data_IF_305750044202
#
_entry.id   IF_305750044202
#
_cell.length_a   1.000
_cell.length_b   1.000
_cell.length_c   1.000
_cell.angle_alpha   90.00
_cell.angle_beta   90.00
_cell.angle_gamma   90.00
#
_symmetry.space_group_name_H-M   'P 1'
#
loop_
_entity.id
_entity.type
_entity.pdbx_description
1 polymer ?
#
# COMPACT_ATOMS: atom_id res chain seq x y z
N UNK A 1 -3.95 2.95 14.03
CA UNK A 1 -3.38 2.31 12.46
C UNK A 1 -4.48 2.96 11.77
N UNK A 2 -4.56 3.14 10.82
CA UNK A 2 -5.63 3.51 9.46
C UNK A 2 -5.66 2.84 8.67
N UNK A 3 -6.61 1.97 7.88
CA UNK A 3 -7.26 1.49 6.99
C UNK A 3 -7.57 2.19 5.83
N UNK A 4 -6.64 2.00 4.55
CA UNK A 4 -6.55 3.15 3.58
C UNK A 4 -6.97 2.20 2.75
N UNK A 5 -8.57 2.15 2.39
CA UNK A 5 -9.04 1.63 0.98
C UNK A 5 -9.55 2.47 -0.04
N UNK A 6 -9.50 1.80 -1.03
CA UNK A 6 -9.27 2.39 -2.59
C UNK A 6 -10.37 2.37 -3.08
N UNK A 7 -11.83 1.49 -2.55
CA UNK A 7 -12.85 1.68 -3.33
C UNK A 7 -13.53 0.65 -2.33
N UNK A 8 -14.97 0.56 -1.71
CA UNK A 8 -15.97 -0.28 -0.99
C UNK A 8 -15.66 -1.95 -1.63
N UNK A 9 -15.50 -1.48 -2.90
CA UNK A 9 -15.70 -3.14 -3.76
C UNK A 9 -14.25 -3.13 -3.84
N UNK A 10 -13.45 -3.18 -3.14
CA UNK A 10 -11.78 -3.36 -3.48
C UNK A 10 -11.57 -5.21 -3.14
N UNK A 11 -12.31 -6.05 -2.41
CA UNK A 11 -12.26 -7.20 -2.21
C UNK A 11 -13.14 -8.64 -2.90
N UNK A 12 -14.48 -7.50 -3.37
CA UNK A 12 -15.36 -8.51 -3.31
C UNK A 12 -15.07 -9.66 -4.63
N UNK A 13 -14.37 -9.84 -5.34
CA UNK A 13 -14.09 -11.06 -6.37
C UNK A 13 -13.00 -11.53 -5.97
N UNK A 14 -12.68 -10.98 -4.42
CA UNK A 14 -11.29 -12.13 -4.13
C UNK A 14 -12.13 -13.37 -3.27
N UNK A 15 -11.06 -14.55 -3.26
CA UNK A 15 -11.19 -15.46 -2.51
C UNK A 15 -11.92 -15.37 -0.93
N UNK A 16 -13.01 -16.05 -0.78
CA UNK A 16 -13.67 -16.18 0.60
C UNK A 16 -12.81 -15.75 2.01
N UNK A 17 -11.41 -16.42 2.36
CA UNK A 17 -10.94 -16.26 2.84
C UNK A 17 -9.99 -15.54 2.84
N UNK A 18 -9.18 -15.12 1.79
CA UNK A 18 -8.69 -13.24 1.36
C UNK A 18 -9.76 -12.44 1.90
N UNK A 19 -10.96 -12.28 1.89
CA UNK A 19 -11.79 -10.93 1.74
C UNK A 19 -12.09 -11.01 3.51
N UNK A 20 -11.98 -12.38 3.97
CA UNK A 20 -12.76 -12.55 5.70
C UNK A 20 -11.32 -11.94 6.12
N UNK A 21 -10.30 -11.81 5.87
CA UNK A 21 -9.24 -11.55 6.11
C UNK A 21 -8.71 -10.18 5.98
N UNK A 22 -9.33 -9.25 5.20
CA UNK A 22 -9.66 -7.90 4.89
C UNK A 22 -10.49 -7.17 5.60
N UNK A 23 -11.05 -7.88 5.43
CA UNK A 23 -12.40 -7.47 6.82
C UNK A 23 -11.85 -8.02 7.93
N UNK A 24 -11.56 -8.38 8.61
CA UNK A 24 -10.77 -8.83 10.12
C UNK A 24 -9.67 -7.45 10.08
N UNK A 25 -9.00 -7.29 9.26
CA UNK A 25 -7.63 -6.61 9.46
C UNK A 25 -8.27 -5.08 9.41
N UNK A 26 -9.12 -4.65 8.97
CA UNK A 26 -9.65 -3.49 8.83
C UNK A 26 -10.81 -3.22 10.05
N UNK A 27 -11.33 -4.03 10.75
CA UNK A 27 -12.45 -4.16 12.36
C UNK A 27 -11.01 -3.54 13.23
N UNK A 28 -9.61 -4.24 12.75
CA UNK A 28 -8.51 -3.58 14.26
C UNK A 28 -8.30 -2.61 13.34
N UNK A 29 -8.47 -1.69 12.94
CA UNK A 29 -7.67 -0.79 12.82
C UNK A 29 -8.72 0.39 13.52
N UNK A 30 -7.74 1.60 13.87
CA UNK A 30 -8.43 2.71 14.67
C UNK A 30 -9.29 3.31 13.48
N UNK A 31 -9.39 3.40 12.40
CA UNK A 31 -9.76 4.35 11.44
C UNK A 31 -9.67 3.44 10.22
N UNK A 32 -10.75 4.00 9.56
CA UNK A 32 -11.01 3.38 8.04
C UNK A 32 -11.60 4.03 6.90
N UNK A 33 -10.36 4.69 6.42
CA UNK A 33 -10.45 5.45 4.96
C UNK A 33 -10.64 4.99 3.80
N UNK A 34 -12.11 5.44 3.20
CA UNK A 34 -12.17 5.09 1.74
C UNK A 34 -11.97 6.23 0.90
N UNK A 35 -10.83 6.32 0.09
CA UNK A 35 -10.49 7.17 -0.74
C UNK A 35 -11.63 7.58 -1.53
N UNK A 36 -11.93 6.39 -2.49
CA UNK A 36 -13.08 6.30 -3.22
C UNK A 36 -14.19 6.09 -3.49
N UNK A 37 -15.40 6.33 -3.79
CA UNK A 37 -16.78 5.51 -3.56
C UNK A 37 -16.72 4.46 -4.70
N UNK A 38 -16.18 4.86 -5.69
CA UNK A 38 -16.46 4.00 -7.25
C UNK A 38 -15.45 3.38 -7.59
N UNK A 39 -14.81 2.23 -7.89
CA UNK A 39 -14.14 1.34 -8.88
C UNK A 39 -14.01 2.22 -10.17
N UNK A 40 -12.11 2.54 -10.19
CA UNK A 40 -11.88 2.76 -11.51
C UNK A 40 -10.35 2.41 -11.78
N UNK A 41 -9.72 2.58 -12.58
CA UNK A 41 -8.94 2.05 -13.01
C UNK A 41 -7.54 2.52 -12.45
N UNK A 42 -8.18 3.91 -11.69
CA UNK A 42 -6.98 4.92 -10.94
C UNK A 42 -7.26 4.78 -9.77
N UNK A 43 -7.96 4.13 -9.21
CA UNK A 43 -8.45 3.99 -7.36
C UNK A 43 -7.11 3.66 -6.53
N UNK A 44 -6.65 2.50 -6.89
CA UNK A 44 -5.26 1.91 -5.92
C UNK A 44 -4.31 3.17 -6.04
N UNK A 45 -4.09 3.69 -7.42
CA UNK A 45 -2.89 4.89 -7.33
C UNK A 45 -3.45 5.90 -6.32
N UNK A 46 -4.62 6.49 -6.31
CA UNK A 46 -5.28 7.42 -5.64
C UNK A 46 -4.82 7.21 -4.43
N UNK A 47 -5.50 5.92 -3.99
CA UNK A 47 -5.36 5.35 -2.39
C UNK A 47 -3.94 5.58 -2.20
N UNK A 48 -2.81 4.94 -2.89
CA UNK A 48 -1.43 4.92 -2.75
C UNK A 48 -0.84 6.52 -2.31
N UNK A 49 -1.26 7.33 -3.29
CA UNK A 49 -0.89 8.44 -2.91
C UNK A 49 -1.14 9.28 -1.44
N UNK A 50 -2.64 8.91 -1.20
CA UNK A 50 -3.28 9.32 -0.11
C UNK A 50 -2.52 8.99 1.38
N UNK A 51 -1.78 7.51 0.88
CA UNK A 51 -0.89 7.28 2.41
C UNK A 51 0.20 7.78 2.05
N UNK A 52 1.03 8.19 0.96
CA UNK A 52 2.44 8.77 0.75
C UNK A 52 2.10 10.21 1.63
N UNK A 53 0.99 10.70 0.89
CA UNK A 53 0.99 12.32 1.63
C UNK A 53 0.94 12.11 3.15
N UNK A 54 0.84 11.05 3.78
CA UNK A 54 0.10 11.12 4.97
C UNK A 54 1.42 10.79 5.22
N UNK A 55 2.20 10.11 5.41
CA UNK A 55 3.24 9.13 5.89
C UNK A 55 4.72 10.02 5.90
N UNK A 56 5.91 9.58 7.05
CA UNK A 56 6.84 10.33 7.29
C UNK A 56 8.13 9.30 6.33
N UNK A 57 7.78 8.03 6.80
CA UNK A 57 8.18 6.88 6.40
C UNK A 57 7.60 5.58 5.36
N UNK A 58 8.09 4.81 4.59
CA UNK A 58 7.62 3.55 3.87
C UNK A 58 8.03 2.69 3.96
N UNK A 59 7.61 1.75 4.38
CA UNK A 59 8.31 0.23 4.82
C UNK A 59 7.56 -0.98 3.44
N UNK A 60 8.11 -1.35 2.21
CA UNK A 60 7.70 -1.91 1.28
C UNK A 60 8.46 -3.10 0.80
N UNK A 61 7.16 -4.18 0.68
CA UNK A 61 7.65 -5.24 0.27
C UNK A 61 7.69 -5.06 -1.47
N UNK A 62 9.14 -5.19 -1.97
CA UNK A 62 8.95 -5.19 -2.85
C UNK A 62 10.25 -6.28 -3.67
N UNK A 63 10.12 -6.69 -5.07
CA UNK A 63 10.91 -7.32 -5.51
C UNK A 63 11.64 -7.06 -7.19
N UNK A 64 10.97 -5.51 -7.17
CA UNK A 64 11.66 -5.01 -8.61
C UNK A 64 11.12 -5.08 -9.67
N UNK A 65 9.72 -5.97 -9.66
CA UNK A 65 8.66 -5.90 -10.80
C UNK A 65 7.81 -4.59 -10.90
N UNK A 66 7.84 -4.20 -12.06
CA UNK A 66 6.99 -3.00 -12.46
C UNK A 66 5.48 -3.42 -12.23
N UNK A 67 4.67 -2.18 -11.66
CA UNK A 67 3.58 -2.40 -11.37
C UNK A 67 3.51 -0.73 -10.24
N UNK A 68 2.48 -1.43 -9.31
CA UNK A 68 1.52 -0.40 -8.04
C UNK A 68 2.67 0.35 -7.01
N UNK A 69 3.53 -1.29 -6.78
CA UNK A 69 4.13 -0.97 -5.54
C UNK A 69 5.72 -0.33 -6.27
N UNK A 70 5.78 -0.36 -7.23
CA UNK A 70 7.08 0.58 -8.08
C UNK A 70 6.27 2.00 -8.58
N UNK A 71 4.97 2.21 -8.80
CA UNK A 71 4.63 3.15 -8.73
C UNK A 71 4.81 4.31 -7.31
N UNK A 72 4.19 3.75 -6.39
CA UNK A 72 4.15 4.04 -4.72
C UNK A 72 5.49 4.57 -4.50
N UNK A 73 6.69 3.44 -4.63
CA UNK A 73 7.67 3.92 -4.34
C UNK A 73 8.28 5.23 -5.28
N UNK A 74 8.35 5.20 -6.00
CA UNK A 74 8.54 6.15 -7.24
C UNK A 74 7.56 7.63 -6.47
N UNK A 75 6.73 7.50 -6.24
CA UNK A 75 6.16 8.88 -5.45
C UNK A 75 6.63 8.88 -4.24
N UNK A 76 6.77 8.09 -3.42
CA UNK A 76 7.42 8.46 -2.20
C UNK A 76 8.97 8.84 -2.15
N UNK A 77 9.80 8.64 -3.24
CA UNK A 77 11.37 9.33 -3.77
C UNK A 77 11.19 11.07 -3.80
N UNK A 78 9.92 10.72 -4.77
CA UNK A 78 9.65 12.22 -5.09
C UNK A 78 9.02 12.72 -3.82
N UNK A 79 8.55 12.64 -3.06
CA UNK A 79 8.39 13.37 -1.60
C UNK A 79 9.26 13.32 -0.54
N UNK A 80 10.55 12.72 -0.73
CA UNK A 80 11.89 12.33 -0.24
C UNK A 80 11.52 12.02 1.00
N UNK A 81 10.50 10.79 1.10
CA UNK A 81 10.02 9.62 2.17
C UNK A 81 11.46 9.51 2.72
N UNK A 82 11.67 8.60 3.61
CA UNK A 82 12.48 7.49 4.05
C UNK A 82 11.72 5.97 3.78
N UNK A 83 12.77 5.25 3.04
CA UNK A 83 12.10 4.33 2.26
C UNK A 83 12.45 2.71 2.69
N UNK A 84 12.29 1.65 3.18
CA UNK A 84 12.73 0.83 4.05
C UNK A 84 12.27 -0.37 3.19
N UNK A 85 13.06 -1.04 2.13
CA UNK A 85 12.19 -2.10 1.04
C UNK A 85 12.79 -3.81 1.97
N UNK A 86 12.13 -4.48 1.80
CA UNK A 86 11.67 -5.47 2.18
C UNK A 86 12.07 -6.16 0.88
N UNK A 87 12.81 -7.44 0.58
CA UNK A 87 12.92 -8.18 -0.62
C UNK A 87 12.11 -9.35 -0.43
N UNK A 88 10.85 -10.22 -1.02
CA UNK A 88 10.34 -11.16 -0.55
C UNK A 88 11.07 -12.29 -1.15
N UNK A 89 12.17 -12.01 -2.46
CA UNK A 89 12.45 -13.32 -3.16
C UNK A 89 14.24 -13.77 -2.13
N UNK A 90 15.00 -12.44 -2.10
CA UNK A 90 16.02 -12.94 -1.05
C UNK A 90 16.31 -11.81 0.03
N UNK A 91 15.59 -12.52 1.68
CA UNK A 91 14.83 -11.81 2.39
C UNK A 91 17.00 -11.76 2.96
N UNK A 92 18.06 -11.81 2.22
CA UNK A 92 19.21 -11.13 3.04
C UNK A 92 19.41 -9.73 2.46
N UNK A 93 18.84 -9.41 1.29
CA UNK A 93 18.91 -8.14 0.21
C UNK A 93 17.96 -7.33 1.08
N UNK A 94 16.97 -7.68 2.20
CA UNK A 94 16.32 -6.60 2.99
C UNK A 94 16.51 -5.82 3.74
N UNK A 95 15.63 -4.72 4.04
CA UNK A 95 15.97 -4.41 4.71
C UNK A 95 16.96 -2.67 4.14
N UNK A 96 16.88 -2.46 2.69
CA UNK A 96 17.97 -1.38 2.28
C UNK A 96 17.20 -0.18 2.38
N UNK A 97 17.74 0.83 3.34
CA UNK A 97 17.19 1.95 3.73
C UNK A 97 17.78 3.27 2.77
N UNK A 98 16.55 3.85 2.14
CA UNK A 98 17.17 4.47 0.92
C UNK A 98 16.46 6.09 1.79
N UNK A 99 17.54 6.95 1.62
CA UNK A 99 17.12 8.16 2.13
C UNK A 99 17.88 9.20 1.20
N UNK A 100 16.70 9.92 0.66
CA UNK A 100 16.35 11.07 -0.35
C UNK A 100 16.57 12.53 -0.09
#
# INVERSE_FOLDING_TARGET
MEGAVPCPTQADNWRSDQRLRWRDILTRCDLETVTQQRYDRFCMFRRDRYMIERSAAVLAVFDGTPGGTQYTLNYAMEKKLEILLLDPINPGASAVRLIL
#
